data_IF_613485515373
#
_entry.id   IF_613485515373
#
_cell.length_a   1.000
_cell.length_b   1.000
_cell.length_c   1.000
_cell.angle_alpha   90.00
_cell.angle_beta   90.00
_cell.angle_gamma   90.00
#
_symmetry.space_group_name_H-M   'P 1'
#
loop_
_entity.id
_entity.type
_entity.pdbx_description
1 polymer ?
#
# COMPACT_ATOMS: atom_id res chain seq x y z
N UNK A 1 -30.09 17.57 29.15
CA UNK A 1 -28.77 17.37 29.43
C UNK A 1 -27.65 17.36 28.63
N UNK A 2 -26.69 18.31 28.60
CA UNK A 2 -25.98 18.65 27.36
C UNK A 2 -25.08 17.30 27.86
N UNK A 3 -24.82 16.51 26.82
CA UNK A 3 -23.58 15.54 26.91
C UNK A 3 -22.17 16.40 26.28
N UNK A 4 -21.44 16.74 27.25
CA UNK A 4 -20.44 17.23 26.89
C UNK A 4 -19.64 16.09 26.17
N UNK A 5 -19.05 16.95 25.48
CA UNK A 5 -18.21 16.07 23.98
C UNK A 5 -16.51 15.81 25.21
N UNK A 6 -16.54 14.18 25.22
CA UNK A 6 -15.07 13.35 25.91
C UNK A 6 -13.90 14.49 25.04
N UNK A 7 -13.04 14.50 25.47
CA UNK A 7 -11.61 14.92 24.78
C UNK A 7 -11.39 14.11 23.82
N UNK A 8 -11.26 12.54 23.82
CA UNK A 8 -11.41 11.26 22.73
C UNK A 8 -11.91 11.49 21.55
N UNK A 9 -13.26 12.09 21.84
CA UNK A 9 -13.96 12.70 20.67
C UNK A 9 -13.60 13.67 19.76
N UNK A 10 -12.54 14.36 20.06
CA UNK A 10 -11.78 15.69 19.23
C UNK A 10 -10.94 15.33 18.50
N UNK A 11 -10.72 13.95 19.08
CA UNK A 11 -8.49 13.93 19.19
C UNK A 11 -8.92 12.70 17.58
N UNK A 12 -7.64 12.38 17.04
CA UNK A 12 -7.74 11.99 15.75
C UNK A 12 -6.10 11.22 16.16
N UNK A 13 -6.04 10.06 15.76
CA UNK A 13 -4.99 9.60 16.04
C UNK A 13 -4.66 9.24 14.31
N UNK A 14 -3.43 9.52 13.99
CA UNK A 14 -2.48 9.23 12.62
C UNK A 14 -1.55 8.10 13.00
N UNK A 15 -1.87 7.01 12.02
CA UNK A 15 -0.03 6.41 12.46
C UNK A 15 -0.27 5.74 10.75
N UNK A 16 0.80 6.52 10.21
CA UNK A 16 1.64 7.09 8.88
C UNK A 16 2.20 5.43 8.81
N UNK A 17 2.04 4.99 7.56
CA UNK A 17 2.89 3.58 7.44
C UNK A 17 3.46 3.46 5.71
N UNK A 18 4.37 2.84 5.34
CA UNK A 18 4.97 3.06 4.17
C UNK A 18 4.03 2.00 3.04
N UNK A 19 3.06 1.36 3.72
CA UNK A 19 2.12 1.35 2.52
C UNK A 19 0.48 0.85 3.22
N UNK A 20 -0.09 1.12 4.68
CA UNK A 20 -1.00 1.01 4.91
C UNK A 20 -0.94 2.96 5.56
N UNK A 21 -2.07 3.48 5.40
CA UNK A 21 -1.88 4.37 6.16
C UNK A 21 -3.37 3.92 7.35
N UNK A 22 -2.79 3.97 8.72
CA UNK A 22 -4.38 4.44 9.87
C UNK A 22 -4.67 5.21 10.47
N UNK A 23 -5.64 5.37 10.23
CA UNK A 23 -6.33 6.91 10.67
C UNK A 23 -8.03 6.86 11.70
N UNK A 24 -8.22 7.37 12.53
CA UNK A 24 -9.37 7.34 13.07
C UNK A 24 -9.66 7.93 14.54
N UNK A 25 -11.02 8.71 14.87
CA UNK A 25 -11.00 9.24 16.26
C UNK A 25 -10.39 8.44 17.63
N UNK A 26 -9.76 9.31 18.39
CA UNK A 26 -9.44 8.30 19.55
C UNK A 26 -10.34 7.56 20.58
N UNK A 27 -11.63 7.74 20.15
CA UNK A 27 -13.05 7.06 20.67
C UNK A 27 -13.34 5.90 20.13
N UNK A 28 -12.87 5.88 18.59
CA UNK A 28 -12.99 4.39 17.42
C UNK A 28 -12.02 2.88 18.44
N UNK A 29 -12.63 1.90 18.18
CA UNK A 29 -11.92 0.86 18.70
C UNK A 29 -11.39 0.43 17.74
N UNK A 30 -11.76 1.02 16.62
CA UNK A 30 -10.59 0.20 15.15
C UNK A 30 -9.91 1.52 14.31
N UNK A 31 -8.82 1.67 14.32
CA UNK A 31 -8.74 2.62 13.31
C UNK A 31 -9.46 2.06 11.60
N UNK A 32 -9.46 3.00 10.96
CA UNK A 32 -9.62 2.90 9.23
C UNK A 32 -8.32 2.53 8.62
N UNK A 33 -8.06 1.48 7.70
CA UNK A 33 -6.48 1.07 7.38
C UNK A 33 -6.77 1.26 5.61
N UNK A 34 -5.97 2.16 5.03
CA UNK A 34 -6.24 2.32 3.22
C UNK A 34 -4.84 2.45 2.94
N UNK A 35 -4.47 2.15 1.74
CA UNK A 35 -2.77 2.28 1.02
C UNK A 35 -2.27 3.65 1.20
N UNK A 36 -1.56 3.91 1.77
CA UNK A 36 -0.89 5.08 2.05
C UNK A 36 -0.10 5.87 0.68
N UNK A 37 -1.17 5.72 -0.80
CA UNK A 37 -0.57 6.43 -1.47
C UNK A 37 -1.21 7.10 -2.41
N UNK A 38 -0.91 8.15 -3.11
CA UNK A 38 -1.73 8.86 -4.26
C UNK A 38 -1.11 8.62 -5.70
N UNK A 39 -1.97 9.09 -6.48
CA UNK A 39 -2.01 9.11 -8.11
C UNK A 39 -2.58 10.72 -8.79
N UNK A 40 -1.50 11.49 -8.95
CA UNK A 40 -1.66 12.04 -9.69
C UNK A 40 -1.37 12.39 -11.31
N UNK A 41 -2.56 13.48 -11.96
CA UNK A 41 -1.94 12.98 -13.05
C UNK A 41 -0.69 13.94 -13.85
N UNK A 42 0.21 12.88 -14.94
CA UNK A 42 1.23 13.05 -15.38
C UNK A 42 1.59 14.21 -15.84
N UNK A 43 2.55 15.25 -15.54
CA UNK A 43 2.75 15.71 -16.35
C UNK A 43 2.62 15.96 -18.12
N UNK A 44 2.33 16.87 -19.31
CA UNK A 44 2.24 16.72 -20.09
C UNK A 44 3.76 15.80 -20.62
N UNK A 45 3.53 15.36 -21.70
CA UNK A 45 4.84 14.60 -22.17
C UNK A 45 5.65 13.47 -21.31
N UNK A 46 5.26 13.21 -20.01
CA UNK A 46 5.82 12.09 -18.97
C UNK A 46 4.70 11.31 -19.20
N UNK A 47 5.66 10.06 -19.37
CA UNK A 47 4.51 8.21 -19.02
C UNK A 47 3.93 8.24 -17.40
N UNK A 48 2.77 7.95 -17.76
CA UNK A 48 2.64 7.40 -16.09
C UNK A 48 3.50 6.51 -15.70
N UNK A 49 3.85 6.59 -14.06
CA UNK A 49 5.06 5.62 -13.80
C UNK A 49 4.18 5.31 -12.53
N UNK A 50 4.23 3.77 -12.16
CA UNK A 50 3.94 3.67 -10.82
C UNK A 50 5.49 3.18 -10.09
N UNK A 51 5.69 3.49 -9.20
CA UNK A 51 6.53 3.54 -8.07
C UNK A 51 6.71 2.54 -7.55
N UNK A 52 7.62 1.18 -7.45
CA UNK A 52 7.23 -0.22 -6.70
C UNK A 52 7.57 0.13 -5.47
N UNK A 53 6.28 -0.20 -4.74
CA UNK A 53 6.14 -0.53 -3.56
C UNK A 53 8.08 -1.34 -2.66
N UNK A 54 7.81 -2.38 -3.26
CA UNK A 54 9.62 -3.11 -3.30
C UNK A 54 10.10 -3.02 -4.26
N UNK A 55 11.48 -2.12 -4.05
CA UNK A 55 12.50 -1.97 -5.23
C UNK A 55 12.78 -3.11 -5.08
N UNK A 56 12.71 -4.18 -5.95
CA UNK A 56 12.91 -5.52 -6.44
C UNK A 56 13.82 -4.89 -7.69
N UNK A 57 15.15 -4.33 -7.31
CA UNK A 57 16.08 -3.98 -8.13
C UNK A 57 16.22 -5.38 -8.38
N UNK A 58 16.12 -5.36 -9.85
CA UNK A 58 16.62 -6.96 -10.51
C UNK A 58 18.28 -6.66 -10.34
N UNK A 59 18.81 -7.67 -9.75
CA UNK A 59 20.14 -7.48 -9.05
C UNK A 59 20.43 -8.38 -10.59
N UNK A 60 21.13 -8.04 -11.48
CA UNK A 60 21.81 -9.01 -12.14
C UNK A 60 22.17 -10.06 -10.99
N UNK A 61 21.34 -11.12 -10.95
CA UNK A 61 22.09 -12.02 -10.27
C UNK A 61 22.20 -13.22 -11.43
N UNK A 62 23.32 -12.81 -11.66
CA UNK A 62 24.29 -14.23 -12.38
C UNK A 62 23.70 -15.72 -11.07
N UNK A 63 23.43 -16.38 -12.68
CA UNK A 63 22.53 -17.38 -12.19
C UNK A 63 22.83 -18.46 -10.67
N UNK A 64 24.34 -18.43 -10.42
CA UNK A 64 25.11 -18.48 -10.06
C UNK A 64 24.45 -18.38 -8.29
N UNK A 65 24.61 -16.70 -8.17
CA UNK A 65 24.03 -16.10 -6.80
C UNK A 65 22.74 -16.29 -6.76
N UNK A 66 21.90 -16.57 -7.34
CA UNK A 66 20.36 -16.99 -7.96
C UNK A 66 20.05 -18.58 -6.79
N UNK A 67 20.86 -19.26 -7.37
CA UNK A 67 21.10 -20.69 -7.17
C UNK A 67 21.32 -20.75 -5.39
N UNK A 68 22.42 -19.92 -5.23
CA UNK A 68 23.31 -19.93 -3.66
C UNK A 68 22.07 -19.52 -2.93
N UNK A 69 21.07 -18.24 -3.06
CA UNK A 69 19.52 -17.81 -2.66
C UNK A 69 19.02 -18.80 -2.39
N UNK A 70 18.40 -19.72 -3.39
CA UNK A 70 17.38 -20.54 -3.31
C UNK A 70 17.95 -22.16 -2.08
N UNK A 71 19.65 -22.04 -2.26
CA UNK A 71 19.73 -23.14 -1.91
C UNK A 71 20.03 -22.65 -0.34
N UNK A 72 20.43 -21.43 0.40
CA UNK A 72 19.96 -21.27 1.55
C UNK A 72 18.40 -21.12 1.65
N UNK A 73 17.61 -20.57 1.12
CA UNK A 73 16.49 -20.45 1.72
C UNK A 73 16.00 -22.32 1.75
N UNK A 74 16.31 -22.80 1.02
CA UNK A 74 15.91 -24.29 1.71
C UNK A 74 16.65 -25.26 2.54
N UNK A 75 17.99 -25.11 2.64
CA UNK A 75 18.36 -25.33 3.46
C UNK A 75 17.94 -24.90 5.29
N UNK A 76 17.33 -23.17 5.14
CA UNK A 76 16.66 -22.90 6.39
C UNK A 76 15.76 -23.36 6.52
N UNK A 77 14.90 -23.67 5.11
CA UNK A 77 13.04 -24.42 5.44
C UNK A 77 13.69 -26.01 5.97
N UNK A 78 14.40 -26.90 5.63
CA UNK A 78 14.87 -27.60 5.83
C UNK A 78 15.15 -28.22 7.45
N UNK A 79 16.19 -27.02 7.66
CA UNK A 79 16.51 -26.40 9.48
C UNK A 79 15.30 -26.86 9.87
N UNK A 80 14.35 -25.85 10.13
CA UNK A 80 13.33 -25.29 10.61
C UNK A 80 12.05 -26.45 10.36
N UNK A 81 12.04 -27.40 9.28
CA UNK A 81 10.77 -28.38 9.65
C UNK A 81 11.59 -29.64 9.88
N UNK A 82 12.73 -30.05 10.40
CA UNK A 82 13.61 -31.01 10.21
C UNK A 82 13.18 -31.84 9.07
N UNK A 83 13.29 -31.49 8.16
CA UNK A 83 13.00 -32.24 6.41
C UNK A 83 14.21 -32.80 5.92
N UNK A 84 14.71 -34.02 6.42
CA UNK A 84 15.17 -34.80 5.49
C UNK A 84 15.34 -34.88 4.53
N UNK A 85 15.33 -34.16 3.51
CA UNK A 85 15.43 -34.35 2.19
C UNK A 85 16.60 -34.93 1.23
N UNK A 86 16.63 -35.82 0.75
CA UNK A 86 17.16 -36.71 -0.14
C UNK A 86 17.14 -36.59 -1.34
N UNK A 87 18.39 -35.92 -2.20
CA UNK A 87 18.04 -35.29 -3.19
C UNK A 87 18.16 -36.25 -4.37
N UNK A 88 16.83 -37.19 -4.68
CA UNK A 88 16.42 -37.42 -5.82
C UNK A 88 15.74 -36.85 -7.00
N UNK A 89 16.58 -37.10 -7.70
CA UNK A 89 16.64 -36.33 -9.67
C UNK A 89 15.03 -36.96 -9.69
N UNK A 90 14.11 -35.97 -9.27
CA UNK A 90 13.00 -36.29 -10.20
C UNK A 90 12.50 -35.15 -10.56
N UNK A 91 12.16 -34.44 -11.65
CA UNK A 91 12.08 -33.49 -12.19
C UNK A 91 11.46 -32.46 -11.43
N UNK A 92 11.58 -31.41 -11.11
CA UNK A 92 10.60 -30.49 -11.04
C UNK A 92 9.34 -30.20 -11.56
N UNK A 93 7.88 -30.76 -10.97
CA UNK A 93 6.89 -30.92 -11.87
C UNK A 93 6.75 -29.29 -12.49
N UNK A 94 6.43 -29.29 -13.62
CA UNK A 94 6.55 -28.05 -13.88
C UNK A 94 4.47 -27.81 -13.69
N UNK A 95 4.76 -26.63 -12.52
CA UNK A 95 3.63 -26.31 -12.11
C UNK A 95 3.30 -25.65 -13.48
N UNK A 96 2.68 -26.09 -14.71
CA UNK A 96 1.70 -25.35 -15.35
C UNK A 96 0.86 -24.71 -14.14
N UNK A 97 0.91 -23.13 -14.30
CA UNK A 97 -0.32 -22.82 -13.70
C UNK A 97 -1.48 -22.98 -13.85
N UNK A 98 -1.61 -24.42 -12.97
CA UNK A 98 -3.32 -25.16 -12.97
C UNK A 98 -4.35 -23.74 -12.67
N UNK A 99 -5.02 -23.66 -13.72
CA UNK A 99 -5.96 -22.53 -14.04
C UNK A 99 -6.33 -22.45 -12.45
N UNK A 100 -5.72 -21.60 -11.05
CA UNK A 100 -6.15 -21.76 -10.04
C UNK A 100 -7.86 -21.06 -10.23
N UNK A 101 -9.06 -21.92 -9.65
CA UNK A 101 -10.29 -21.54 -9.54
C UNK A 101 -9.82 -20.19 -8.56
N UNK A 102 -10.27 -19.14 -8.25
CA UNK A 102 -10.08 -18.11 -7.54
C UNK A 102 -11.44 -18.66 -6.77
N UNK A 103 -10.62 -19.03 -5.47
CA UNK A 103 -11.57 -19.16 -4.60
C UNK A 103 -11.52 -17.86 -3.23
N UNK A 104 -12.39 -16.87 -3.78
CA UNK A 104 -12.24 -15.27 -2.74
C UNK A 104 -12.15 -15.78 -1.18
N UNK A 105 -10.65 -15.46 -0.28
CA UNK A 105 -10.72 -15.82 0.57
C UNK A 105 -11.72 -14.71 1.30
N UNK A 106 -12.50 -14.78 2.02
CA UNK A 106 -13.72 -13.93 2.34
C UNK A 106 -12.75 -12.38 3.16
N UNK A 107 -11.46 -12.12 3.49
CA UNK A 107 -11.33 -11.05 4.07
C UNK A 107 -11.28 -9.78 3.56
N UNK A 108 -12.09 -9.27 1.89
CA UNK A 108 -12.75 -8.65 1.42
C UNK A 108 -13.34 -7.31 2.04
N UNK A 109 -13.47 -7.71 3.40
CA UNK A 109 -14.15 -6.57 3.99
C UNK A 109 -13.02 -5.47 4.68
N UNK A 110 -12.26 -5.94 4.69
CA UNK A 110 -10.51 -4.77 5.44
C UNK A 110 -10.94 -3.52 4.77
N UNK A 111 -11.19 -3.50 3.37
CA UNK A 111 -11.33 -2.16 2.57
C UNK A 111 -13.12 -2.10 1.89
N UNK A 112 -13.81 -1.26 2.86
CA UNK A 112 -14.99 -0.70 1.52
C UNK A 112 -14.42 0.50 0.81
N UNK A 113 -15.07 -0.40 -0.38
CA UNK A 113 -14.34 0.28 -1.19
C UNK A 113 -15.73 1.72 -1.65
N UNK A 114 -15.33 2.45 -1.94
CA UNK A 114 -16.49 3.40 -2.17
C UNK A 114 -16.29 3.60 -3.96
N UNK A 115 -17.16 3.51 -4.79
CA UNK A 115 -17.11 3.72 -6.55
C UNK A 115 -17.65 4.90 -6.59
N UNK A 116 -17.63 6.10 -5.81
CA UNK A 116 -18.83 6.94 -6.37
C UNK A 116 -17.56 8.24 -6.21
N UNK A 117 -16.22 8.07 -6.98
CA UNK A 117 -15.50 9.04 -7.03
C UNK A 117 -15.65 9.74 -8.04
N UNK A 118 -15.63 10.91 -8.36
CA UNK A 118 -15.57 12.03 -9.54
C UNK A 118 -14.58 11.31 -10.89
N UNK A 119 -14.75 11.34 -12.09
CA UNK A 119 -13.55 11.30 -12.97
C UNK A 119 -13.00 12.12 -13.10
N UNK A 120 -11.82 12.18 -13.74
CA UNK A 120 -11.20 13.24 -14.52
C UNK A 120 -10.33 14.06 -13.33
N UNK A 121 -10.40 13.71 -12.16
CA UNK A 121 -9.48 14.75 -11.09
C UNK A 121 -8.13 14.75 -11.03
N UNK A 122 -7.18 15.76 -10.41
CA UNK A 122 -6.30 16.16 -10.67
C UNK A 122 -5.48 14.90 -9.42
N UNK A 123 -5.77 14.58 -8.70
CA UNK A 123 -5.46 13.24 -7.96
C UNK A 123 -6.27 12.69 -7.58
N UNK A 124 -5.96 11.49 -7.28
CA UNK A 124 -6.74 10.56 -6.67
C UNK A 124 -5.94 10.17 -5.04
N UNK A 125 -6.41 9.52 -4.17
CA UNK A 125 -5.65 9.22 -2.89
C UNK A 125 -6.34 8.18 -2.50
N UNK A 126 -5.60 7.33 -1.53
CA UNK A 126 -6.35 6.08 -0.49
C UNK A 126 -6.35 4.74 -1.69
N UNK A 127 -7.54 4.32 -1.42
CA UNK A 127 -8.36 3.10 -2.37
C UNK A 127 -8.41 3.75 -3.76
N UNK A 128 -9.08 5.02 -3.97
CA UNK A 128 -9.07 5.74 -5.20
C UNK A 128 -7.83 5.40 -6.17
N UNK A 129 -6.16 6.03 -5.30
CA UNK A 129 -5.42 6.18 -6.27
C UNK A 129 -4.71 4.59 -6.48
N UNK A 130 -5.42 3.73 -5.54
CA UNK A 130 -4.35 1.97 -5.82
C UNK A 130 -5.77 1.55 -6.65
N UNK A 131 -7.13 2.59 -6.90
CA UNK A 131 -7.53 1.39 -7.79
C UNK A 131 -7.61 1.61 -9.51
N UNK A 132 -7.51 3.65 -9.22
CA UNK A 132 -7.89 3.98 -10.95
C UNK A 132 -6.18 4.01 -11.17
N UNK A 133 -5.34 4.84 -10.49
CA UNK A 133 -4.05 5.31 -10.91
C UNK A 133 -3.99 4.71 -12.32
N UNK A 134 -3.54 3.36 -12.07
CA UNK A 134 -2.85 2.48 -13.10
C UNK A 134 -3.93 2.02 -14.16
N UNK A 135 -5.01 2.12 -14.17
CA UNK A 135 -6.12 2.00 -14.98
C UNK A 135 -6.52 3.39 -15.83
N UNK A 136 -6.42 4.37 -15.23
CA UNK A 136 -6.64 5.45 -16.13
C UNK A 136 -5.63 6.61 -16.34
N UNK A 137 -3.95 5.81 -16.44
CA UNK A 137 -2.93 6.62 -16.65
C UNK A 137 -2.57 7.24 -15.40
N UNK A 138 -2.62 7.39 -14.53
CA UNK A 138 -2.08 8.08 -13.24
C UNK A 138 -0.75 7.97 -13.01
N UNK A 139 0.49 8.93 -12.44
CA UNK A 139 1.59 8.73 -11.81
C UNK A 139 0.89 7.96 -10.27
N UNK A 140 1.06 6.96 -9.94
CA UNK A 140 0.79 6.37 -8.07
C UNK A 140 2.03 6.48 -7.92
N UNK A 141 2.52 7.32 -6.65
CA UNK A 141 3.46 7.69 -5.69
C UNK A 141 3.44 6.83 -4.53
N UNK A 142 4.18 6.69 -3.52
CA UNK A 142 4.34 6.55 -2.19
C UNK A 142 5.15 7.49 -1.48
N UNK A 143 4.62 8.36 -0.82
CA UNK A 143 5.49 9.12 0.13
C UNK A 143 6.62 8.88 1.37
N UNK A 144 5.91 7.52 1.69
CA UNK A 144 6.40 6.43 3.00
C UNK A 144 6.99 5.58 2.12
N UNK A 145 8.34 5.30 2.74
CA UNK A 145 9.31 4.49 2.21
C UNK A 145 10.38 3.67 3.54
N UNK A 146 9.95 2.35 4.05
CA UNK A 146 10.52 1.89 5.04
C UNK A 146 10.62 2.62 6.48
N UNK A 147 9.31 2.79 6.76
CA UNK A 147 9.19 3.93 8.09
C UNK A 147 9.62 5.53 8.02
N UNK A 148 10.25 6.06 6.72
CA UNK A 148 10.96 7.11 6.64
C UNK A 148 10.33 8.07 5.15
N UNK A 149 10.13 9.43 4.90
CA UNK A 149 10.05 9.84 3.86
C UNK A 149 10.54 9.30 2.65
N UNK A 150 9.89 9.18 1.20
CA UNK A 150 11.02 8.71 0.25
C UNK A 150 11.82 9.59 -0.45
N UNK A 151 12.44 8.75 -0.47
CA UNK A 151 13.76 9.81 -1.18
C UNK A 151 13.81 10.00 -2.67
N UNK A 152 12.34 9.62 -3.97
CA UNK A 152 12.58 10.10 -4.84
C UNK A 152 12.21 10.90 -5.62
N UNK A 153 11.73 12.22 -4.48
CA UNK A 153 11.06 12.76 -4.76
C UNK A 153 11.50 14.13 -4.00
N UNK A 154 11.05 15.61 -4.46
CA UNK A 154 11.19 16.75 -3.56
C UNK A 154 10.73 16.10 -2.37
N UNK A 155 11.60 16.94 -0.95
CA UNK A 155 10.17 17.04 0.15
C UNK A 155 9.21 17.64 0.05
N UNK A 156 8.92 18.75 -0.89
CA UNK A 156 7.87 19.72 -0.87
C UNK A 156 6.97 18.77 -1.46
N UNK A 157 7.19 18.10 -2.73
CA UNK A 157 6.17 17.66 -3.33
C UNK A 157 5.38 15.99 -2.13
N UNK A 158 6.18 15.40 -1.62
CA UNK A 158 5.94 14.76 -0.27
C UNK A 158 5.41 15.32 0.57
N UNK A 159 5.58 16.37 1.05
CA UNK A 159 4.80 17.12 2.17
C UNK A 159 3.20 17.01 1.86
N UNK A 160 3.37 17.70 0.42
CA UNK A 160 2.16 18.11 -0.78
C UNK A 160 1.09 16.75 -0.32
N UNK A 161 1.80 15.42 -1.05
CA UNK A 161 1.03 14.13 -1.34
C UNK A 161 0.81 14.07 0.14
N UNK A 162 1.31 13.88 1.57
CA UNK A 162 0.85 13.73 2.81
C UNK A 162 -0.40 14.02 3.07
N UNK A 163 -0.26 15.53 2.87
CA UNK A 163 -1.36 16.69 3.26
C UNK A 163 -2.22 16.17 2.39
N UNK A 164 -2.88 16.20 1.30
CA UNK A 164 -3.37 15.63 0.27
C UNK A 164 -4.30 14.32 0.54
N UNK A 165 -3.34 12.98 0.88
CA UNK A 165 -3.78 11.87 1.56
C UNK A 165 -4.63 11.95 2.55
N UNK A 166 -3.64 12.64 3.46
CA UNK A 166 -4.59 12.70 5.19
C UNK A 166 -5.84 13.46 4.72
N UNK A 167 -5.71 14.78 4.02
CA UNK A 167 -6.85 15.58 4.24
C UNK A 167 -8.16 14.76 3.24
N UNK A 168 -7.72 13.99 2.48
CA UNK A 168 -8.49 12.87 2.04
C UNK A 168 -9.43 12.16 3.05
N UNK A 169 -8.35 11.25 3.63
CA UNK A 169 -8.87 10.53 4.80
C UNK A 169 -9.78 11.06 6.11
N UNK A 170 -8.97 11.89 6.33
CA UNK A 170 -9.94 12.66 7.19
C UNK A 170 -11.64 13.74 7.29
N UNK A 171 -11.61 13.80 5.10
CA UNK A 171 -12.87 14.00 4.84
C UNK A 171 -13.43 13.21 4.81
N UNK A 172 -13.29 12.02 4.40
CA UNK A 172 -14.07 11.13 3.69
C UNK A 172 -13.91 9.90 4.29
N UNK A 173 -13.54 9.96 5.77
CA UNK A 173 -13.95 8.45 6.34
C UNK A 173 -13.80 8.91 7.75
N UNK A 174 -13.08 9.88 8.24
CA UNK A 174 -13.17 10.50 9.67
C UNK A 174 -14.44 11.54 9.79
N UNK A 175 -14.79 12.12 8.43
CA UNK A 175 -16.04 13.08 8.64
C UNK A 175 -15.79 14.16 9.00
N UNK A 176 -14.01 15.05 9.28
CA UNK A 176 -13.84 16.03 10.02
C UNK A 176 -13.80 16.89 8.40
N UNK A 177 -14.09 17.65 8.60
CA UNK A 177 -13.96 19.33 7.31
C UNK A 177 -12.12 20.14 7.73
N UNK A 178 -11.32 19.60 6.49
CA UNK A 178 -10.11 20.61 6.79
C UNK A 178 -10.03 21.26 6.85
N UNK A 179 -10.82 22.48 5.94
CA UNK A 179 -11.20 23.70 5.78
C UNK A 179 -10.82 24.99 7.39
N UNK A 180 -10.79 23.99 8.19
CA UNK A 180 -10.51 24.67 9.48
C UNK A 180 -9.20 24.58 10.38
N UNK A 181 -8.20 23.68 9.52
CA UNK A 181 -7.17 23.49 10.29
C UNK A 181 -5.88 24.27 10.01
N UNK A 182 -6.35 25.26 9.58
CA UNK A 182 -4.64 26.19 8.98
C UNK A 182 -5.17 27.48 9.12
#
# INVERSE_FOLDING_TARGET
MRNQSTLAENVVIIEPGSFHLRIGRAVEILPKRFPHCIARKPKPNVPPCVEPIINRQKAACDSSSLQESVSTIRSFVNTLFNLSYSPKSSGLPAVTPSRLEHTEIEDTKLFEWESNTPLDQEFYALNDAFNRGLKDGYHISWPMRYGFLSTFANYTAILQDLEDIWSTALEKHVCILVAYLL
#
